data_IF_312111939101
#
_entry.id   IF_312111939101
#
_cell.length_a   1.000
_cell.length_b   1.000
_cell.length_c   1.000
_cell.angle_alpha   90.00
_cell.angle_beta   90.00
_cell.angle_gamma   90.00
#
_symmetry.space_group_name_H-M   'P 1'
#
loop_
_entity.id
_entity.type
_entity.pdbx_description
1 polymer ?
#
# COMPACT_ATOMS: atom_id res chain seq x y z
N UNK A 1 9.58 9.96 6.36
CA UNK A 1 9.51 8.78 7.37
C UNK A 1 9.44 9.24 8.79
N UNK A 2 8.64 8.78 9.50
CA UNK A 2 8.73 8.92 10.74
C UNK A 2 9.95 8.62 11.52
N UNK A 3 11.37 9.44 12.27
CA UNK A 3 12.44 9.07 12.81
C UNK A 3 12.68 7.92 13.90
N UNK A 4 11.48 6.94 14.10
CA UNK A 4 11.59 5.89 14.54
C UNK A 4 11.69 4.73 14.60
N UNK A 5 11.29 4.87 13.03
CA UNK A 5 10.61 3.93 12.00
C UNK A 5 12.21 3.59 11.06
N UNK A 6 12.58 2.53 11.60
CA UNK A 6 14.07 2.35 11.13
C UNK A 6 13.89 0.78 10.74
N UNK A 7 14.86 -0.02 10.15
CA UNK A 7 14.98 -1.48 9.97
C UNK A 7 15.07 -1.67 11.08
N UNK A 8 14.59 -2.94 11.81
CA UNK A 8 13.98 -3.59 13.32
C UNK A 8 13.22 -3.50 13.94
N UNK A 9 12.79 -1.59 13.62
CA UNK A 9 11.56 -0.98 14.31
C UNK A 9 9.51 -1.82 14.12
N UNK A 10 9.03 -1.69 15.15
CA UNK A 10 7.59 -2.40 14.97
C UNK A 10 7.06 -1.75 14.14
N UNK A 11 6.46 -2.18 13.06
CA UNK A 11 5.58 -1.42 12.29
C UNK A 11 4.02 -1.19 12.72
N UNK A 12 3.99 -0.36 12.65
CA UNK A 12 2.20 0.13 13.21
C UNK A 12 1.00 -1.05 12.39
N UNK A 13 0.60 -1.57 12.90
CA UNK A 13 -1.13 -1.96 12.50
C UNK A 13 -2.25 -1.45 11.88
N UNK A 14 -2.39 -1.26 11.14
CA UNK A 14 -2.99 0.07 10.52
C UNK A 14 -4.22 -1.18 10.10
N UNK A 15 -5.61 -0.10 10.06
CA UNK A 15 -7.20 -1.10 10.19
C UNK A 15 -7.47 0.01 8.86
N UNK A 16 -7.63 -0.71 7.89
CA UNK A 16 -7.90 0.55 6.40
C UNK A 16 -9.24 -0.34 5.84
N UNK A 17 -10.31 0.46 5.39
CA UNK A 17 -10.73 -0.25 4.35
C UNK A 17 -9.81 -0.38 2.94
N UNK A 18 -10.59 -1.83 2.48
CA UNK A 18 -10.06 -2.56 1.50
C UNK A 18 -11.02 -2.08 0.25
N UNK A 19 -10.86 -2.41 -1.42
CA UNK A 19 -11.01 -1.73 -2.29
C UNK A 19 -12.51 -2.96 -2.72
N UNK A 20 -12.78 -3.47 -1.66
CA UNK A 20 -14.35 -3.66 -1.21
C UNK A 20 -14.74 -3.06 -0.36
N UNK A 21 -14.05 -1.91 0.07
CA UNK A 21 -14.80 -1.34 1.08
C UNK A 21 -15.08 -2.28 2.60
N UNK A 22 -14.41 -3.30 2.75
CA UNK A 22 -14.19 -3.98 4.07
C UNK A 22 -12.81 -3.50 4.74
N UNK A 23 -13.57 -3.62 6.45
CA UNK A 23 -11.76 -3.04 6.97
C UNK A 23 -11.47 -4.78 7.43
N UNK A 24 -9.78 -3.86 7.07
CA UNK A 24 -8.50 -4.81 7.31
C UNK A 24 -7.47 -4.55 7.56
N UNK A 25 -6.94 -5.37 8.75
CA UNK A 25 -5.96 -4.66 9.56
C UNK A 25 -4.74 -5.57 8.54
N UNK A 26 -3.64 -4.97 8.69
CA UNK A 26 -1.96 -5.47 8.32
C UNK A 26 -1.83 -6.55 8.65
N UNK A 27 -1.86 -7.25 10.04
CA UNK A 27 -1.62 -8.21 10.58
C UNK A 27 -2.42 -9.14 9.81
N UNK A 28 -3.75 -9.20 9.68
CA UNK A 28 -4.62 -10.38 8.91
C UNK A 28 -4.26 -10.34 7.68
N UNK A 29 -3.38 -9.51 6.90
CA UNK A 29 -2.90 -9.47 5.50
C UNK A 29 -2.11 -10.35 5.39
N UNK A 30 -1.16 -9.90 6.32
CA UNK A 30 0.26 -10.63 6.44
C UNK A 30 0.15 -11.88 6.72
N UNK A 31 -0.08 -12.53 8.04
CA UNK A 31 -0.43 -13.52 8.58
C UNK A 31 0.70 -14.36 9.41
N UNK A 32 1.30 -15.21 9.03
CA UNK A 32 2.73 -15.95 9.47
C UNK A 32 3.63 -15.39 8.41
N UNK A 33 3.62 -15.11 7.19
CA UNK A 33 4.27 -14.58 6.38
C UNK A 33 4.95 -13.32 5.91
N UNK A 34 5.91 -12.94 5.54
CA UNK A 34 6.30 -11.73 5.08
C UNK A 34 5.47 -11.06 4.74
N UNK A 35 5.64 -9.50 4.56
CA UNK A 35 4.15 -8.68 3.66
C UNK A 35 5.30 -7.51 3.25
N UNK A 36 5.22 -7.78 1.99
CA UNK A 36 5.52 -6.59 1.10
C UNK A 36 4.74 -5.41 0.84
N UNK A 37 5.04 -4.46 1.71
CA UNK A 37 3.87 -3.36 1.59
C UNK A 37 4.08 -2.23 0.72
N UNK A 38 3.52 -1.79 -0.22
CA UNK A 38 3.50 -0.61 -0.96
C UNK A 38 3.23 0.22 -1.24
N UNK A 39 3.23 1.75 -0.34
CA UNK A 39 2.62 2.65 -0.04
C UNK A 39 2.74 3.98 -1.29
N UNK A 40 1.65 3.98 -1.86
CA UNK A 40 1.77 4.44 -3.12
C UNK A 40 1.04 6.14 -3.48
N UNK A 41 1.26 6.60 -4.43
CA UNK A 41 0.78 7.93 -4.33
C UNK A 41 -0.58 8.04 -4.70
N UNK A 42 -0.98 7.07 -6.04
CA UNK A 42 -2.42 6.91 -6.20
C UNK A 42 -2.58 6.70 -7.60
N UNK A 43 -3.64 5.99 -7.91
CA UNK A 43 -4.54 6.24 -9.50
C UNK A 43 -3.98 6.98 -10.46
N UNK A 44 -4.07 8.30 -10.27
CA UNK A 44 -3.47 9.46 -11.00
C UNK A 44 -1.98 9.17 -11.19
N UNK A 45 -0.92 8.59 -10.87
CA UNK A 45 0.41 8.38 -10.95
C UNK A 45 1.07 7.64 -12.07
N UNK A 46 1.48 7.92 -13.47
CA UNK A 46 1.79 6.83 -14.23
C UNK A 46 3.13 5.57 -13.78
N UNK A 47 3.98 6.43 -12.89
CA UNK A 47 4.84 5.91 -12.35
C UNK A 47 4.25 4.30 -11.22
N UNK A 48 3.43 5.08 -10.28
CA UNK A 48 2.81 3.71 -9.44
C UNK A 48 2.11 2.86 -10.61
N UNK A 49 1.77 3.72 -11.86
CA UNK A 49 1.19 2.18 -12.39
C UNK A 49 1.74 1.16 -13.31
N UNK A 50 3.42 1.77 -13.66
CA UNK A 50 4.22 0.80 -14.10
C UNK A 50 4.57 -0.46 -12.96
N UNK A 51 4.71 0.54 -11.69
CA UNK A 51 5.28 -0.46 -11.04
C UNK A 51 4.27 -1.49 -10.66
N UNK A 52 3.17 -1.22 -10.49
CA UNK A 52 2.30 -2.12 -9.92
C UNK A 52 1.54 -3.33 -11.64
N UNK A 53 1.80 -2.56 -12.28
CA UNK A 53 1.97 -3.44 -13.47
C UNK A 53 3.37 -4.87 -13.45
N UNK A 54 4.31 -3.98 -12.94
CA UNK A 54 5.70 -5.14 -13.02
C UNK A 54 5.58 -6.04 -12.22
N UNK A 55 4.63 -5.36 -10.64
CA UNK A 55 4.64 -6.30 -9.73
C UNK A 55 2.94 -7.40 -9.69
N UNK A 56 2.47 -7.16 -10.22
CA UNK A 56 1.70 -7.90 -11.14
C UNK A 56 2.31 -9.41 -11.91
N UNK A 57 2.93 -9.06 -12.56
CA UNK A 57 3.37 -9.82 -13.35
C UNK A 57 4.55 -10.83 -12.91
N UNK A 58 5.10 -10.21 -11.53
CA UNK A 58 5.52 -10.89 -10.53
C UNK A 58 4.81 -12.04 -9.25
N UNK A 59 3.42 -11.46 -9.44
CA UNK A 59 2.58 -11.69 -8.13
C UNK A 59 2.89 -13.49 -7.76
N UNK A 60 2.47 -13.90 -9.35
CA UNK A 60 2.91 -15.82 -9.14
C UNK A 60 4.16 -16.44 -8.69
N UNK A 61 5.37 -15.40 -8.77
CA UNK A 61 6.59 -15.90 -8.10
C UNK A 61 6.95 -15.52 -6.30
N UNK A 62 5.84 -14.68 -6.39
CA UNK A 62 5.71 -14.00 -4.61
C UNK A 62 4.90 -14.87 -3.60
N UNK A 63 3.37 -15.16 -5.13
CA UNK A 63 2.64 -15.85 -3.96
C UNK A 63 3.26 -17.69 -3.47
N UNK A 64 4.49 -18.12 -4.67
CA UNK A 64 4.92 -19.62 -4.23
C UNK A 64 5.68 -19.24 -3.36
N UNK A 65 6.61 -18.19 -3.11
CA UNK A 65 7.38 -17.49 -1.99
C UNK A 65 6.92 -17.49 -0.77
N UNK A 66 5.43 -17.84 -0.33
CA UNK A 66 4.80 -17.54 1.05
C UNK A 66 5.19 -16.21 1.15
N UNK A 67 5.09 -15.09 0.35
CA UNK A 67 5.13 -13.83 0.68
C UNK A 67 3.82 -13.00 -0.09
N UNK A 68 2.91 -12.23 1.26
CA UNK A 68 2.11 -11.25 0.74
C UNK A 68 2.35 -10.40 0.25
N UNK A 69 1.16 -9.43 -0.40
CA UNK A 69 1.72 -7.75 -0.74
C UNK A 69 0.19 -7.14 -0.43
N UNK A 70 0.64 -5.70 0.27
CA UNK A 70 -0.62 -5.00 0.26
C UNK A 70 0.08 -3.49 -0.65
N UNK A 71 -1.17 -2.77 -0.84
CA UNK A 71 -0.86 -1.58 -1.49
C UNK A 71 -1.84 -0.34 -0.34
N UNK A 72 -1.71 0.60 -0.19
CA UNK A 72 -2.04 1.33 0.56
C UNK A 72 -1.94 2.97 -0.38
N UNK A 73 -3.32 3.93 -0.55
CA UNK A 73 -2.95 4.76 -1.31
C UNK A 73 -4.21 5.85 -0.67
N UNK A 74 -4.36 6.86 -1.02
CA UNK A 74 -5.05 7.97 -0.63
C UNK A 74 -6.58 8.36 -1.04
N UNK A 75 -6.53 7.27 -2.50
CA UNK A 75 -7.49 7.12 -3.01
C UNK A 75 -8.94 6.69 -2.27
N UNK A 76 -10.09 6.78 -2.58
CA UNK A 76 -11.30 6.33 -1.99
C UNK A 76 -11.14 5.04 -2.95
N UNK A 77 -12.35 3.79 -1.74
CA UNK A 77 -12.43 3.18 -2.67
C UNK A 77 -12.70 2.04 -3.81
N UNK A 78 -13.97 3.50 -4.53
CA UNK A 78 -13.93 3.11 -5.71
C UNK A 78 -12.69 3.37 -7.05
N UNK A 79 -12.06 4.42 -6.70
CA UNK A 79 -10.76 4.62 -7.48
C UNK A 79 -9.56 3.85 -7.40
N UNK A 80 -9.90 3.34 -6.02
CA UNK A 80 -8.96 2.30 -5.47
C UNK A 80 -9.35 1.03 -6.42
N UNK A 81 -10.34 0.42 -6.66
CA UNK A 81 -10.94 -0.23 -7.14
C UNK A 81 -10.85 -0.61 -8.63
N UNK A 82 -10.89 0.95 -9.53
CA UNK A 82 -10.05 0.83 -11.05
C UNK A 82 -8.62 0.77 -10.86
N UNK A 83 -7.34 1.27 -9.85
CA UNK A 83 -6.45 1.55 -9.90
C UNK A 83 -6.01 0.01 -9.99
N UNK A 84 -6.63 -0.83 -8.94
CA UNK A 84 -6.82 -2.55 -9.19
C UNK A 84 -6.61 -3.13 -10.15
N UNK A 85 -7.98 -3.01 -10.73
CA UNK A 85 -8.40 -3.63 -12.20
C UNK A 85 -7.61 -3.43 -12.79
N UNK A 86 -6.85 -1.73 -13.27
CA UNK A 86 -6.18 -1.68 -14.39
C UNK A 86 -4.78 -2.09 -14.33
N UNK A 87 -4.09 -2.16 -13.33
CA UNK A 87 -2.93 -3.06 -13.18
C UNK A 87 -2.89 -4.14 -13.06
N UNK A 88 -4.44 -4.74 -13.15
CA UNK A 88 -4.20 -6.51 -12.87
C UNK A 88 -3.61 -7.30 -11.78
N UNK A 89 -3.82 -6.21 -10.46
CA UNK A 89 -3.51 -6.87 -9.58
C UNK A 89 -4.63 -7.81 -8.73
N UNK A 90 -3.76 -8.90 -8.01
CA UNK A 90 -4.52 -9.97 -7.35
C UNK A 90 -4.56 -10.13 -5.94
N UNK A 91 -3.96 -8.84 -5.13
CA UNK A 91 -3.52 -8.74 -3.76
C UNK A 91 -4.32 -7.91 -3.50
N UNK A 92 -4.55 -7.22 -1.86
CA UNK A 92 -5.63 -6.94 -1.49
C UNK A 92 -5.31 -4.96 -1.75
N UNK A 93 -5.68 -3.98 -1.94
CA UNK A 93 -5.59 -2.62 -1.74
C UNK A 93 -6.42 -2.25 -0.77
N UNK A 94 -5.57 -1.26 0.13
CA UNK A 94 -6.16 -0.63 1.36
C UNK A 94 -6.49 1.22 0.87
N UNK A 95 -7.04 1.66 1.43
CA UNK A 95 -7.84 3.50 1.07
C UNK A 95 -7.27 4.00 2.59
N UNK A 96 -6.88 4.83 2.20
CA UNK A 96 -6.68 6.01 3.42
C UNK A 96 -6.89 7.54 3.31
N UNK A 97 -8.08 7.60 2.32
CA UNK A 97 -8.82 8.90 2.04
C UNK A 97 -8.53 9.89 3.29
N UNK A 98 -8.56 9.76 4.33
CA UNK A 98 -8.14 10.43 5.58
C UNK A 98 -7.30 10.39 6.04
N UNK A 99 -6.34 10.08 4.60
CA UNK A 99 -4.32 10.79 5.18
C UNK A 99 -4.19 9.82 6.52
N UNK A 100 -4.59 9.16 7.51
CA UNK A 100 -4.32 8.67 8.70
C UNK A 100 -3.05 7.98 8.54
N UNK A 101 -2.82 7.21 7.74
CA UNK A 101 -1.30 6.59 7.27
C UNK A 101 -0.19 7.57 6.88
N UNK A 102 -0.10 8.64 6.29
CA UNK A 102 0.41 9.36 5.71
C UNK A 102 0.76 10.49 6.65
N UNK A 103 -0.27 10.87 7.60
CA UNK A 103 0.13 11.77 8.56
C UNK A 103 0.80 11.29 9.72
N UNK A 104 0.79 9.83 9.71
CA UNK A 104 0.97 9.13 10.92
C UNK A 104 2.43 8.30 11.04
N UNK A 105 3.02 8.36 9.23
CA UNK A 105 4.35 8.14 9.21
C UNK A 105 4.81 8.88 8.97
N UNK A 106 4.38 10.53 8.64
CA UNK A 106 4.92 12.03 8.35
C UNK A 106 5.70 11.70 6.85
N UNK A 107 4.80 11.55 5.72
CA UNK A 107 5.24 10.80 4.54
C UNK A 107 4.68 12.05 3.56
N UNK A 108 4.05 12.68 3.62
CA UNK A 108 3.55 14.17 2.86
C UNK A 108 4.20 14.13 2.16
N UNK A 109 3.79 14.17 0.39
CA UNK A 109 4.65 15.06 -0.18
C UNK A 109 4.11 16.78 -1.06
N UNK A 110 5.12 17.31 -0.17
CA UNK A 110 4.38 18.93 -0.18
C UNK A 110 4.47 19.30 -1.49
N UNK A 111 4.86 19.04 -2.88
CA UNK A 111 5.55 19.13 -4.13
C UNK A 111 4.22 19.12 -5.52
N UNK A 112 3.20 18.12 -4.10
CA UNK A 112 1.86 18.08 -4.91
C UNK A 112 0.42 18.42 -3.77
N UNK A 113 0.39 19.68 -3.61
CA UNK A 113 -0.85 19.66 -2.53
C UNK A 113 -1.85 19.48 -3.14
N UNK A 114 -2.17 19.58 -4.24
CA UNK A 114 -3.40 19.24 -4.82
C UNK A 114 -4.28 18.42 -4.55
N UNK A 115 -3.54 16.62 -4.94
CA UNK A 115 -3.56 15.23 -4.50
C UNK A 115 -3.56 15.29 -3.51
N UNK A 116 -2.31 15.89 -2.46
CA UNK A 116 -2.08 15.70 -0.89
C UNK A 116 -1.54 14.20 -1.14
N UNK A 117 -0.64 13.34 -1.83
CA UNK A 117 -0.01 11.99 -2.01
C UNK A 117 0.87 12.20 -0.44
N UNK A 118 0.85 10.43 -0.46
CA UNK A 118 2.27 9.76 0.21
C UNK A 118 3.36 9.77 -0.38
N UNK A 119 4.23 10.43 0.25
CA UNK A 119 5.57 9.84 -0.64
C UNK A 119 5.90 8.25 -0.93
N UNK A 120 5.88 8.07 -2.05
CA UNK A 120 6.21 6.37 -2.02
C UNK A 120 7.16 5.73 -1.41
N UNK A 121 6.76 4.74 -0.68
CA UNK A 121 7.64 3.15 -0.19
C UNK A 121 7.16 2.32 -0.53
N UNK A 122 8.18 1.26 -0.19
CA UNK A 122 7.92 -0.38 -0.69
C UNK A 122 8.85 -0.50 0.92
N UNK A 123 8.26 -1.38 1.47
CA UNK A 123 8.66 -1.89 2.95
C UNK A 123 8.38 -3.51 2.40
N UNK A 124 9.47 -4.31 3.51
CA UNK A 124 9.23 -5.44 4.37
C UNK A 124 8.66 -5.55 5.30
N UNK A 125 7.52 -6.61 5.72
CA UNK A 125 7.53 -6.38 7.38
C UNK A 125 7.72 -7.72 7.67
N UNK A 126 8.07 -8.14 8.35
CA UNK A 126 8.73 -9.70 9.37
C UNK A 126 7.46 -10.04 9.89
N UNK A 127 6.95 -11.17 9.96
CA UNK A 127 5.96 -11.58 11.00
C UNK A 127 6.10 -11.39 12.56
#
# INVERSE_FOLDING_TARGET
MRSDLVPGAVFPDYQLPDHTDTPRRLSELQGDDPLILTLARGHYCPKEHQQHLELAAFYPKIAVAYTQIATISTDDHHTLQEFRASVGAEWTFLSDPDRTVQKDLDIAEYTDPEHNPMIPHTLVLKP
#
